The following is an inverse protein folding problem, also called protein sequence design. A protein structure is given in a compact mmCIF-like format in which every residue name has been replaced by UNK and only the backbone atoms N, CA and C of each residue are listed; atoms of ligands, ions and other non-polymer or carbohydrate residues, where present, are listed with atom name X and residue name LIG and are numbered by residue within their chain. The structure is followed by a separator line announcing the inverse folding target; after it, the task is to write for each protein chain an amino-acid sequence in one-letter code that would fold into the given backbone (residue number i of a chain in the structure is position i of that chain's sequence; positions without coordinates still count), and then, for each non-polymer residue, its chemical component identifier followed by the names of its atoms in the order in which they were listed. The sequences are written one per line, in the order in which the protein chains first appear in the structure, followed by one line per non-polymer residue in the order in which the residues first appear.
data_IF_885467988052
#
_entry.id   IF_885467988052
#
_cell.length_a   1.000
_cell.length_b   1.000
_cell.length_c   1.000
_cell.angle_alpha   90.00
_cell.angle_beta   90.00
_cell.angle_gamma   90.00
#
_symmetry.space_group_name_H-M   'P 1'
#
loop_
_entity.id
_entity.type
_entity.pdbx_description
1 polymer ?
#
# COMPACT_ATOMS: atom_id res chain seq x y z
N UNK A 1 25.93 -16.77 -16.89
CA UNK A 1 24.26 -16.28 -17.82
C UNK A 1 23.84 -17.38 -18.27
N UNK A 2 24.97 -17.90 -19.17
CA UNK A 2 24.96 -18.98 -20.25
C UNK A 2 23.76 -20.22 -19.76
N UNK A 3 24.34 -20.85 -18.37
CA UNK A 3 23.21 -21.69 -17.99
C UNK A 3 21.99 -21.58 -17.68
N UNK A 4 21.72 -20.27 -17.71
CA UNK A 4 20.74 -19.73 -17.48
C UNK A 4 19.80 -19.84 -18.33
N UNK A 5 20.38 -19.07 -19.20
CA UNK A 5 19.90 -19.01 -20.73
C UNK A 5 19.41 -20.51 -21.00
N UNK A 6 20.56 -21.22 -21.11
CA UNK A 6 20.29 -23.06 -21.83
C UNK A 6 18.73 -23.16 -21.21
N UNK A 7 19.19 -23.45 -19.81
CA UNK A 7 17.85 -23.71 -18.75
C UNK A 7 16.12 -23.11 -19.12
N UNK A 8 16.68 -21.94 -18.90
CA UNK A 8 15.25 -21.08 -19.55
C UNK A 8 14.47 -21.67 -20.77
N UNK A 9 15.65 -21.75 -22.45
CA UNK A 9 15.45 -22.42 -23.29
C UNK A 9 14.89 -24.01 -23.27
N UNK A 10 15.09 -24.64 -22.37
CA UNK A 10 15.22 -26.27 -22.30
C UNK A 10 13.41 -26.47 -21.35
N UNK A 11 13.40 -25.30 -20.51
CA UNK A 11 12.11 -25.13 -19.60
C UNK A 11 11.02 -24.47 -20.70
N UNK A 12 11.15 -23.93 -22.09
CA UNK A 12 10.33 -23.00 -23.02
C UNK A 12 10.37 -21.65 -22.19
N UNK A 13 11.09 -20.89 -21.18
CA UNK A 13 10.95 -19.64 -21.04
C UNK A 13 11.00 -19.10 -21.73
N UNK A 14 10.46 -17.94 -22.51
CA UNK A 14 11.25 -16.95 -23.10
C UNK A 14 11.70 -15.74 -22.30
N UNK A 15 13.10 -15.24 -22.39
CA UNK A 15 13.64 -13.99 -21.92
C UNK A 15 13.44 -12.79 -22.76
N UNK A 16 12.48 -11.90 -21.91
CA UNK A 16 12.67 -10.75 -22.45
C UNK A 16 13.68 -9.87 -22.04
N UNK A 17 14.57 -9.66 -23.38
CA UNK A 17 15.92 -8.80 -23.18
C UNK A 17 15.56 -7.38 -23.29
N UNK A 18 14.42 -6.91 -23.47
CA UNK A 18 14.25 -5.45 -23.61
C UNK A 18 13.60 -4.97 -22.28
N UNK A 19 13.04 -5.46 -21.34
CA UNK A 19 12.83 -5.56 -19.85
C UNK A 19 14.06 -6.16 -19.08
N UNK A 20 14.92 -6.72 -19.37
CA UNK A 20 16.24 -7.06 -18.70
C UNK A 20 16.88 -5.90 -19.07
N UNK A 21 17.39 -5.46 -17.84
CA UNK A 21 18.46 -3.90 -17.84
C UNK A 21 19.69 -4.40 -16.94
N UNK A 22 20.64 -4.07 -17.11
CA UNK A 22 21.88 -4.59 -16.18
C UNK A 22 21.94 -3.61 -15.41
N UNK A 23 22.57 -4.04 -14.13
CA UNK A 23 22.45 -3.00 -13.24
C UNK A 23 23.91 -2.57 -13.58
N UNK A 24 24.30 -0.73 -13.98
CA UNK A 24 25.83 -0.48 -13.99
C UNK A 24 26.28 -0.70 -12.62
N UNK A 25 27.45 -1.23 -13.43
CA UNK A 25 28.52 -1.55 -12.22
C UNK A 25 28.95 -0.93 -11.14
N UNK A 26 28.50 -1.44 -10.08
CA UNK A 26 28.30 -0.84 -8.65
C UNK A 26 29.94 0.04 -8.18
N UNK A 27 29.70 0.51 -7.27
CA UNK A 27 31.02 1.04 -6.95
C UNK A 27 31.89 0.00 -6.10
N UNK A 28 33.01 -0.47 -6.93
CA UNK A 28 34.21 -1.25 -5.84
C UNK A 28 34.33 -2.16 -6.88
N UNK A 29 35.52 -2.69 -7.92
CA UNK A 29 36.86 -3.10 -8.35
C UNK A 29 37.89 -2.98 -8.36
N UNK A 30 39.14 -2.17 -7.04
CA UNK A 30 40.29 -2.24 -7.32
C UNK A 30 40.85 -3.75 -7.34
N UNK A 31 41.01 -4.11 -9.03
CA UNK A 31 42.09 -5.14 -9.64
C UNK A 31 41.56 -4.98 -10.58
N UNK A 32 42.66 -4.95 -11.41
CA UNK A 32 42.89 -5.16 -13.28
C UNK A 32 42.68 -6.48 -13.67
N UNK A 33 40.94 -6.81 -14.16
CA UNK A 33 40.47 -7.67 -15.20
C UNK A 33 38.98 -7.27 -15.87
N UNK A 34 38.85 -6.77 -17.08
CA UNK A 34 37.99 -6.21 -17.64
C UNK A 34 36.55 -5.88 -16.74
N UNK A 35 36.59 -4.59 -16.77
CA UNK A 35 35.78 -3.59 -16.84
C UNK A 35 34.69 -3.40 -17.57
N UNK A 36 33.59 -4.01 -17.59
CA UNK A 36 32.48 -2.99 -17.67
C UNK A 36 31.10 -3.83 -19.07
N UNK A 37 32.32 -5.13 -20.12
CA UNK A 37 31.15 -5.31 -20.91
C UNK A 37 29.87 -6.10 -20.85
N UNK A 38 29.20 -5.88 -21.06
CA UNK A 38 27.01 -6.09 -21.08
C UNK A 38 27.84 -7.50 -21.45
N UNK A 39 26.78 -8.20 -20.49
CA UNK A 39 26.41 -9.89 -20.61
C UNK A 39 25.72 -10.09 -21.11
N UNK A 40 26.09 -10.55 -22.39
CA UNK A 40 25.23 -10.67 -23.25
C UNK A 40 24.26 -11.47 -23.40
N UNK A 41 22.72 -11.79 -23.92
CA UNK A 41 21.56 -12.36 -23.50
C UNK A 41 21.35 -13.37 -24.64
N UNK A 42 21.93 -14.03 -25.50
CA UNK A 42 21.64 -14.88 -26.78
C UNK A 42 22.73 -14.15 -27.36
N UNK A 43 24.15 -13.46 -27.24
CA UNK A 43 24.87 -12.20 -28.22
C UNK A 43 24.02 -10.99 -28.25
N UNK A 44 22.83 -11.28 -27.86
CA UNK A 44 22.09 -9.62 -27.72
C UNK A 44 22.79 -8.83 -26.18
N UNK A 45 23.14 -7.57 -26.36
CA UNK A 45 23.37 -6.52 -25.34
C UNK A 45 22.18 -6.22 -24.73
N UNK A 46 23.09 -6.49 -23.35
CA UNK A 46 22.13 -5.96 -22.44
C UNK A 46 21.62 -4.80 -21.82
N UNK A 47 21.18 -3.83 -22.14
CA UNK A 47 21.24 -2.30 -21.77
C UNK A 47 21.07 -1.95 -20.31
N UNK A 48 22.76 -1.27 -19.94
CA UNK A 48 23.08 -0.53 -18.94
C UNK A 48 21.87 0.21 -18.06
N UNK A 49 21.43 0.69 -17.36
CA UNK A 49 20.28 1.59 -16.78
C UNK A 49 21.13 2.08 -15.53
N UNK A 50 21.02 3.45 -15.38
CA UNK A 50 21.21 4.06 -14.11
C UNK A 50 20.15 4.21 -13.00
N UNK A 51 19.06 4.02 -13.24
CA UNK A 51 17.87 3.42 -12.25
C UNK A 51 17.16 3.04 -12.95
N UNK A 52 16.74 1.95 -12.06
CA UNK A 52 15.74 0.55 -12.64
C UNK A 52 14.68 0.63 -11.35
N UNK A 53 13.47 0.30 -11.73
CA UNK A 53 12.24 0.02 -10.81
C UNK A 53 12.28 -1.46 -10.75
N UNK A 54 12.30 -2.03 -9.68
CA UNK A 54 12.20 -3.61 -9.25
C UNK A 54 10.95 -3.86 -8.07
N UNK A 55 10.01 -4.32 -8.55
CA UNK A 55 9.14 -4.35 -7.39
C UNK A 55 8.13 -2.99 -6.95
N UNK A 56 8.66 -2.01 -7.12
CA UNK A 56 7.71 -0.79 -6.93
C UNK A 56 8.72 0.12 -6.34
N UNK A 57 10.19 -0.35 -5.83
CA UNK A 57 11.05 -0.06 -5.42
C UNK A 57 12.16 0.57 -6.61
N UNK A 58 12.63 2.02 -6.72
CA UNK A 58 13.65 2.63 -7.34
C UNK A 58 14.85 1.99 -7.02
N UNK A 59 15.58 1.58 -7.14
CA UNK A 59 17.21 1.19 -7.82
C UNK A 59 18.15 1.79 -8.59
N UNK A 60 19.27 2.57 -8.17
CA UNK A 60 20.06 3.02 -8.39
C UNK A 60 21.00 2.90 -8.71
N UNK A 61 22.28 2.96 -9.48
CA UNK A 61 23.53 2.08 -10.27
C UNK A 61 24.27 2.60 -8.36
N UNK A 62 24.36 3.68 -7.74
CA UNK A 62 25.02 3.88 -6.92
C UNK A 62 24.15 3.49 -5.66
N UNK A 63 23.36 2.47 -5.63
CA UNK A 63 22.41 2.27 -4.25
C UNK A 63 21.63 2.72 -3.84
N UNK A 64 21.46 4.60 -4.20
CA UNK A 64 20.81 5.71 -4.00
C UNK A 64 19.46 5.32 -3.16
N UNK A 65 19.08 5.49 -2.34
CA UNK A 65 17.42 5.22 -1.52
C UNK A 65 16.85 7.08 -1.79
N UNK A 66 17.19 7.63 -2.35
CA UNK A 66 17.09 8.58 -2.18
C UNK A 66 15.79 9.49 -3.34
N UNK A 67 15.72 8.56 -4.52
CA UNK A 67 14.42 8.32 -5.34
C UNK A 67 13.25 7.83 -4.63
N UNK A 68 13.82 6.37 -4.33
CA UNK A 68 12.35 5.70 -3.61
C UNK A 68 11.93 6.13 -2.47
N UNK A 69 12.76 7.06 -1.97
CA UNK A 69 12.11 7.87 -0.54
C UNK A 69 11.25 9.15 -0.82
N UNK A 70 11.66 9.63 -1.78
CA UNK A 70 10.99 10.84 -2.24
C UNK A 70 9.60 10.14 -3.17
N UNK A 71 9.78 9.09 -3.60
CA UNK A 71 8.61 8.24 -4.35
C UNK A 71 7.06 8.05 -2.93
N UNK A 72 8.20 7.58 -2.22
CA UNK A 72 7.31 6.51 -1.21
C UNK A 72 6.78 8.62 -0.09
N UNK A 73 7.67 9.69 -0.04
CA UNK A 73 6.92 10.46 0.50
C UNK A 73 5.86 11.07 0.45
N UNK A 74 6.38 11.29 -1.19
CA UNK A 74 5.17 11.69 -2.29
C UNK A 74 3.74 10.72 -2.17
N UNK A 75 3.84 10.03 -1.93
CA UNK A 75 2.37 9.01 -2.06
C UNK A 75 1.82 8.91 -0.86
N UNK A 76 2.76 9.20 0.86
CA UNK A 76 1.99 9.11 1.80
C UNK A 76 1.35 10.79 2.20
N UNK A 77 2.30 11.65 1.47
CA UNK A 77 1.78 12.84 1.42
C UNK A 77 0.14 12.81 0.59
N UNK A 78 -0.02 12.38 -0.37
CA UNK A 78 -1.22 12.45 -1.03
C UNK A 78 -2.42 11.79 -0.11
N UNK A 79 -1.59 10.35 0.33
CA UNK A 79 -2.73 9.97 1.60
C UNK A 79 -3.08 10.72 2.82
N UNK A 80 -2.27 11.52 2.96
CA UNK A 80 -2.92 12.45 4.49
C UNK A 80 -3.36 13.60 3.95
N UNK A 81 -3.60 13.81 2.24
CA UNK A 81 -3.89 15.05 1.85
C UNK A 81 -5.56 14.39 1.75
N UNK A 82 -5.92 13.54 1.67
CA UNK A 82 -7.25 13.13 1.70
C UNK A 82 -7.82 12.57 2.91
N UNK A 83 -6.95 11.99 3.66
CA UNK A 83 -7.40 11.79 4.95
C UNK A 83 -8.36 12.84 5.76
N UNK A 84 -7.20 13.92 5.15
CA UNK A 84 -7.49 15.38 6.01
C UNK A 84 -8.95 16.22 5.69
N UNK A 85 -8.85 15.68 4.09
CA UNK A 85 -10.17 16.10 3.40
C UNK A 85 -11.64 15.22 3.81
N UNK A 86 -11.28 13.73 4.57
CA UNK A 86 -12.05 13.38 4.70
C UNK A 86 -12.49 13.01 6.29
N UNK A 87 -12.17 13.49 7.12
CA UNK A 87 -11.82 14.65 8.07
C UNK A 87 -13.41 15.15 8.52
N UNK A 88 -13.33 16.64 7.17
CA UNK A 88 -14.83 16.94 6.89
C UNK A 88 -15.84 16.19 6.71
N UNK A 89 -15.65 15.49 5.99
CA UNK A 89 -17.05 14.26 5.64
C UNK A 89 -17.03 13.05 7.10
N UNK A 90 -16.51 13.39 8.29
CA UNK A 90 -16.70 12.10 9.25
C UNK A 90 -17.98 12.98 9.82
N UNK A 91 -17.97 14.51 9.91
CA UNK A 91 -18.79 15.05 10.65
C UNK A 91 -20.01 15.00 10.02
N UNK A 92 -20.57 15.16 8.81
CA UNK A 92 -21.18 15.16 8.07
C UNK A 92 -22.21 13.39 8.03
N UNK A 93 -20.92 12.46 7.71
CA UNK A 93 -21.52 11.44 8.08
C UNK A 93 -22.38 10.89 9.17
N UNK A 94 -21.31 11.75 10.20
CA UNK A 94 -21.98 11.56 11.76
C UNK A 94 -23.25 11.85 11.56
N UNK A 95 -23.92 13.39 11.26
CA UNK A 95 -25.29 13.87 11.38
C UNK A 95 -26.41 13.14 10.50
N UNK A 96 -25.69 12.71 9.64
CA UNK A 96 -26.73 11.52 8.63
C UNK A 96 -27.27 10.59 9.33
N UNK A 97 -25.99 9.89 9.97
CA UNK A 97 -26.17 8.76 10.77
C UNK A 97 -27.38 8.89 11.93
N UNK A 98 -26.93 10.37 12.71
CA UNK A 98 -27.74 10.86 13.80
C UNK A 98 -29.22 10.45 13.36
N UNK A 99 -29.89 11.19 12.26
CA UNK A 99 -30.95 11.79 11.63
C UNK A 99 -31.79 10.87 11.22
N UNK A 100 -31.04 9.90 9.83
CA UNK A 100 -31.75 8.82 9.36
C UNK A 100 -31.47 7.46 10.07
N UNK A 101 -30.01 7.14 10.43
CA UNK A 101 -30.20 5.37 11.02
C UNK A 101 -30.23 5.81 12.19
N UNK A 102 -30.47 6.30 13.27
CA UNK A 102 -30.26 6.33 14.63
C UNK A 102 -31.69 6.19 14.50
N UNK A 103 -33.17 6.55 14.39
CA UNK A 103 -34.53 6.69 14.43
C UNK A 103 -35.03 5.91 13.68
N UNK A 104 -34.14 5.07 12.39
CA UNK A 104 -34.69 4.24 12.00
C UNK A 104 -34.52 2.78 13.21
N UNK A 105 -33.35 2.92 13.76
CA UNK A 105 -33.19 1.78 14.79
C UNK A 105 -33.85 1.55 16.15
N UNK A 106 -34.08 3.29 16.61
CA UNK A 106 -34.78 3.05 17.94
C UNK A 106 -35.98 2.63 17.56
N UNK A 107 -36.74 2.74 16.43
CA UNK A 107 -37.89 1.92 16.21
C UNK A 107 -38.06 1.05 15.82
N UNK A 108 -37.13 0.17 15.12
CA UNK A 108 -36.61 -1.24 15.31
C UNK A 108 -36.91 -1.71 16.50
N UNK A 109 -36.14 -0.94 17.33
CA UNK A 109 -35.96 -1.77 19.15
C UNK A 109 -37.26 -1.41 19.42
N UNK A 110 -37.89 -0.37 19.23
CA UNK A 110 -38.83 -0.38 20.47
C UNK A 110 -39.88 -1.43 19.70
N UNK A 111 -39.80 -1.71 18.35
CA UNK A 111 -41.35 -2.60 17.86
C UNK A 111 -40.89 -4.03 18.09
N UNK A 112 -39.42 -4.44 18.24
CA UNK A 112 -39.08 -5.68 19.19
C UNK A 112 -39.32 -5.71 20.69
N UNK A 113 -40.19 -4.80 21.15
CA UNK A 113 -40.16 -4.83 22.36
C UNK A 113 -41.26 -5.99 23.03
N UNK A 114 -42.05 -6.82 22.04
CA UNK A 114 -42.59 -8.04 22.61
C UNK A 114 -41.70 -8.92 22.62
N UNK A 115 -41.86 -8.66 24.58
CA UNK A 115 -41.60 -9.76 25.63
C UNK A 115 -40.58 -10.74 25.08
N UNK A 116 -40.46 -11.69 23.59
CA UNK A 116 -39.45 -12.54 23.47
C UNK A 116 -37.74 -12.21 23.04
N UNK A 117 -37.60 -11.01 22.64
CA UNK A 117 -36.05 -10.21 21.98
C UNK A 117 -35.46 -9.28 22.65
N UNK A 118 -36.14 -9.51 24.51
CA UNK A 118 -35.07 -8.37 25.38
C UNK A 118 -33.51 -8.75 25.14
N UNK A 119 -33.13 -10.08 25.00
CA UNK A 119 -31.51 -10.41 25.24
C UNK A 119 -30.74 -9.98 24.43
N UNK A 120 -31.99 -9.82 23.08
CA UNK A 120 -31.05 -8.87 21.67
C UNK A 120 -31.09 -7.33 22.04
N UNK A 121 -32.19 -7.09 22.39
CA UNK A 121 -32.39 -5.41 22.60
C UNK A 121 -30.86 -4.74 23.57
N UNK A 122 -31.02 -5.57 24.49
CA UNK A 122 -29.95 -4.99 25.67
C UNK A 122 -28.55 -5.35 25.07
N UNK A 123 -28.30 -6.09 24.16
CA UNK A 123 -27.11 -5.74 23.65
C UNK A 123 -26.33 -4.81 22.42
N UNK A 124 -27.82 -4.73 21.71
CA UNK A 124 -27.78 -3.32 20.85
C UNK A 124 -27.51 -1.72 21.46
N UNK A 125 -28.26 -1.92 22.21
CA UNK A 125 -28.32 -0.97 23.79
C UNK A 125 -27.06 -0.64 24.09
N UNK A 126 -26.35 -1.72 24.51
CA UNK A 126 -24.99 -1.58 24.71
C UNK A 126 -24.03 -1.04 23.67
N UNK A 127 -24.13 -1.23 22.44
CA UNK A 127 -23.51 -1.21 21.45
C UNK A 127 -23.42 0.26 21.26
N UNK A 128 -24.85 1.04 21.08
CA UNK A 128 -25.18 2.61 20.77
C UNK A 128 -24.71 3.41 22.11
N UNK A 129 -24.64 2.94 23.42
CA UNK A 129 -23.85 3.61 24.20
C UNK A 129 -22.83 3.22 24.76
N UNK A 130 -21.71 2.73 24.80
CA UNK A 130 -20.20 2.30 23.72
C UNK A 130 -19.88 3.24 23.07
N UNK A 131 -20.65 3.58 21.97
CA UNK A 131 -20.18 4.30 20.58
C UNK A 131 -20.21 5.56 21.22
N UNK A 132 -21.35 6.02 22.13
CA UNK A 132 -21.32 7.84 23.23
C UNK A 132 -20.73 7.64 23.79
N UNK A 133 -20.17 6.70 24.88
CA UNK A 133 -18.91 6.73 25.69
C UNK A 133 -17.21 7.29 25.19
N UNK A 134 -17.32 6.48 23.74
CA UNK A 134 -15.84 6.51 23.22
C UNK A 134 -15.65 7.81 22.90
N UNK A 135 -16.84 8.64 22.51
CA UNK A 135 -16.31 10.19 22.03
C UNK A 135 -15.97 11.53 23.36
N UNK A 136 -16.56 11.16 24.22
CA UNK A 136 -16.45 11.64 25.89
C UNK A 136 -14.49 11.94 25.96
N UNK A 137 -14.02 10.61 25.51
CA UNK A 137 -12.78 10.38 25.85
C UNK A 137 -11.72 11.19 25.00
N UNK A 138 -12.29 11.26 23.38
CA UNK A 138 -11.68 11.79 22.31
C UNK A 138 -11.45 13.39 22.32
N UNK A 139 -12.22 13.76 23.14
CA UNK A 139 -12.63 15.34 23.27
C UNK A 139 -11.61 15.88 24.70
N UNK A 140 -11.22 15.24 25.56
CA UNK A 140 -10.32 15.54 27.14
C UNK A 140 -8.61 15.84 26.37
N UNK A 141 -8.21 14.92 25.55
CA UNK A 141 -6.88 15.45 25.09
C UNK A 141 -6.50 16.47 23.93
N UNK A 142 -6.83 17.89 24.29
CA UNK A 142 -6.27 18.33 23.45
C UNK A 142 -5.23 19.08 24.60
#
# INVERSE_FOLDING_TARGET
MEKFVTWCDDNHLQLNVTKNKGAGSGPEKEKGETTGDPVPIRGVGVDLVDDHKYLGVHIGNKLDWTKNTEVLYRKGQSCFYFLRRLRSFISMMRSFYESVVAGAFLYAVDSLETVSERRRLSKIRSIMDSSSHSLTLSQIRT
#
